data_IF_899051473434
#
_entry.id   IF_899051473434
#
_cell.length_a   1.000
_cell.length_b   1.000
_cell.length_c   1.000
_cell.angle_alpha   90.00
_cell.angle_beta   90.00
_cell.angle_gamma   90.00
#
_symmetry.space_group_name_H-M   'P 1'
#
loop_
_entity.id
_entity.type
_entity.pdbx_description
1 polymer ?
#
# COMPACT_ATOMS: atom_id res chain seq x y z
N UNK A 1 58.27 5.23 -12.83
CA UNK A 1 57.68 4.12 -13.56
C UNK A 1 56.54 3.61 -12.71
N UNK A 2 57.01 3.24 -11.41
CA UNK A 2 56.20 1.91 -10.75
C UNK A 2 55.16 3.08 -9.98
N UNK A 3 55.25 4.25 -9.91
CA UNK A 3 53.79 4.80 -9.15
C UNK A 3 52.96 5.58 -9.98
N UNK A 4 53.53 5.25 -11.36
CA UNK A 4 52.38 5.51 -11.97
C UNK A 4 51.28 4.49 -12.42
N UNK A 5 52.29 2.80 -12.52
CA UNK A 5 51.36 1.61 -12.65
C UNK A 5 50.34 1.43 -11.23
N UNK A 6 51.00 2.16 -10.18
CA UNK A 6 50.32 1.98 -8.71
C UNK A 6 48.81 2.90 -9.01
N UNK A 7 49.09 3.89 -9.44
CA UNK A 7 47.83 5.26 -9.42
C UNK A 7 46.91 4.99 -10.81
N UNK A 8 47.49 3.86 -11.95
CA UNK A 8 46.13 3.29 -12.55
C UNK A 8 46.01 2.21 -12.68
N UNK A 9 46.44 0.94 -11.33
CA UNK A 9 46.08 -0.19 -10.87
C UNK A 9 44.48 0.36 -9.99
N UNK A 10 44.89 1.60 -9.07
CA UNK A 10 44.02 1.84 -8.09
C UNK A 10 42.72 2.79 -8.47
N UNK A 11 43.10 3.32 -9.88
CA UNK A 11 42.02 3.82 -10.96
C UNK A 11 41.01 2.83 -11.74
N UNK A 12 42.08 1.58 -11.91
CA UNK A 12 41.63 0.26 -12.90
C UNK A 12 40.56 -0.48 -11.78
N UNK A 13 40.61 -0.59 -10.97
CA UNK A 13 40.08 -1.04 -9.36
C UNK A 13 38.74 -0.26 -9.32
N UNK A 14 37.76 -0.46 -10.22
CA UNK A 14 36.36 0.11 -10.54
C UNK A 14 35.74 0.75 -9.58
N UNK A 15 35.74 1.69 -9.64
CA UNK A 15 34.72 2.44 -9.28
C UNK A 15 33.21 2.43 -10.22
N UNK A 16 32.82 1.07 -10.20
CA UNK A 16 31.62 0.54 -10.56
C UNK A 16 30.85 1.73 -10.34
N UNK A 17 30.12 2.45 -10.44
CA UNK A 17 29.15 3.27 -9.47
C UNK A 17 27.94 2.20 -9.04
N UNK A 18 27.21 2.49 -7.90
CA UNK A 18 26.85 1.33 -7.51
C UNK A 18 25.69 0.98 -7.79
N UNK A 19 25.47 0.15 -8.26
CA UNK A 19 24.09 -0.06 -9.07
C UNK A 19 24.16 -0.38 -10.79
N UNK A 20 25.55 -0.13 -10.97
CA UNK A 20 25.76 -0.23 -12.62
C UNK A 20 25.79 -2.18 -13.32
N UNK A 21 26.16 -2.45 -12.31
CA UNK A 21 26.49 -4.51 -12.67
C UNK A 21 25.05 -4.98 -13.17
N UNK A 22 25.45 -5.54 -14.20
CA UNK A 22 23.97 -6.58 -14.49
C UNK A 22 23.69 -7.50 -13.74
N UNK A 23 22.80 -7.64 -13.26
CA UNK A 23 22.22 -9.03 -12.22
C UNK A 23 22.90 -10.69 -12.63
N UNK A 24 22.95 -10.76 -14.05
CA UNK A 24 23.68 -11.67 -14.81
C UNK A 24 25.06 -11.98 -14.28
N UNK A 25 25.55 -10.51 -13.81
CA UNK A 25 27.09 -10.64 -13.29
C UNK A 25 27.51 -11.10 -12.26
N UNK A 26 26.36 -11.44 -11.20
CA UNK A 26 26.34 -11.48 -9.60
C UNK A 26 26.42 -12.84 -9.43
N UNK A 27 26.68 -13.98 -8.32
CA UNK A 27 26.88 -14.95 -7.88
C UNK A 27 25.63 -15.14 -6.36
N UNK A 28 25.31 -15.75 -5.95
CA UNK A 28 24.23 -15.68 -5.25
C UNK A 28 24.24 -14.47 -4.19
N UNK A 29 25.41 -14.69 -3.04
CA UNK A 29 25.36 -13.98 -2.09
C UNK A 29 25.42 -12.37 -2.45
N UNK A 30 26.70 -11.69 -3.52
CA UNK A 30 26.17 -10.72 -3.97
C UNK A 30 25.00 -9.96 -4.95
N UNK A 31 24.46 -10.97 -5.23
CA UNK A 31 22.96 -11.11 -5.97
C UNK A 31 21.87 -10.28 -4.84
N UNK A 32 21.72 -10.93 -3.73
CA UNK A 32 20.90 -10.96 -2.82
C UNK A 32 21.21 -9.50 -1.86
N UNK A 33 22.52 -9.15 -2.14
CA UNK A 33 23.13 -7.92 -1.44
C UNK A 33 23.41 -6.52 -1.97
N UNK A 34 22.81 -7.14 -3.73
CA UNK A 34 22.61 -5.50 -4.33
C UNK A 34 21.60 -4.38 -4.01
N UNK A 35 20.59 -5.42 -3.81
CA UNK A 35 19.12 -4.33 -3.54
C UNK A 35 18.88 -3.85 -5.13
N UNK A 36 19.14 -5.05 -6.41
CA UNK A 36 18.27 -4.32 -6.93
C UNK A 36 18.21 -5.59 -7.96
N UNK A 37 18.48 -6.71 -7.52
CA UNK A 37 18.40 -8.18 -7.91
C UNK A 37 18.35 -9.06 -7.24
N UNK A 38 17.14 -10.32 -7.41
CA UNK A 38 16.86 -11.01 -6.86
C UNK A 38 17.76 -12.45 -7.56
N UNK A 39 18.14 -13.61 -6.68
CA UNK A 39 18.21 -15.26 -6.42
C UNK A 39 17.35 -15.96 -6.71
N UNK A 40 17.14 -16.50 -7.90
CA UNK A 40 15.61 -17.18 -7.94
C UNK A 40 16.06 -19.34 -8.12
N UNK A 41 17.28 -19.19 -6.77
CA UNK A 41 17.55 -20.76 -6.68
C UNK A 41 18.72 -21.06 -8.00
N UNK A 42 18.70 -20.22 -9.23
CA UNK A 42 19.73 -20.55 -10.29
C UNK A 42 20.83 -19.47 -10.98
N UNK A 43 19.70 -18.47 -11.04
CA UNK A 43 20.32 -17.45 -11.54
C UNK A 43 20.15 -15.84 -10.91
N UNK A 44 20.75 -15.13 -11.14
CA UNK A 44 20.68 -13.43 -10.29
C UNK A 44 19.86 -12.82 -11.86
N UNK A 45 18.33 -12.61 -11.10
CA UNK A 45 17.82 -12.16 -12.22
C UNK A 45 17.48 -10.69 -11.57
N UNK A 46 17.13 -9.45 -12.60
CA UNK A 46 16.31 -8.41 -12.44
C UNK A 46 15.64 -7.97 -11.56
N UNK A 47 15.28 -7.73 -9.95
CA UNK A 47 14.07 -7.06 -9.22
C UNK A 47 13.18 -6.67 -9.61
N UNK A 48 11.78 -6.36 -9.55
CA UNK A 48 10.63 -5.62 -9.89
C UNK A 48 11.22 -4.02 -9.33
N UNK A 49 10.78 -2.61 -10.20
CA UNK A 49 11.56 -1.98 -10.11
C UNK A 49 10.74 -1.14 -8.52
N UNK A 50 9.78 -1.37 -8.12
CA UNK A 50 9.14 -0.78 -6.92
C UNK A 50 9.52 -1.83 -5.46
N UNK A 51 10.54 -3.09 -5.65
CA UNK A 51 11.17 -4.11 -4.90
C UNK A 51 12.58 -3.16 -5.19
N UNK A 52 13.26 -2.61 -5.81
CA UNK A 52 14.44 -1.88 -5.87
C UNK A 52 15.18 -1.74 -4.56
N UNK A 53 15.57 -1.36 -3.66
CA UNK A 53 15.98 -0.68 -2.46
C UNK A 53 17.35 0.31 -3.10
N UNK A 54 17.97 -0.28 -3.82
CA UNK A 54 18.95 0.24 -4.27
C UNK A 54 19.17 1.73 -6.17
N UNK A 55 18.76 2.64 -5.78
CA UNK A 55 17.93 3.81 -6.06
C UNK A 55 19.06 3.63 -7.18
N UNK A 56 20.34 3.91 -6.93
CA UNK A 56 21.25 4.13 -7.84
C UNK A 56 21.31 3.22 -9.49
N UNK A 57 21.03 2.19 -9.46
CA UNK A 57 20.38 1.17 -10.33
C UNK A 57 19.46 1.56 -11.58
N UNK A 58 18.62 2.34 -11.09
CA UNK A 58 17.52 3.02 -11.82
C UNK A 58 17.49 4.36 -12.71
N UNK A 59 19.12 4.94 -11.99
CA UNK A 59 19.68 6.36 -12.08
C UNK A 59 20.06 5.90 -14.19
N UNK A 60 20.57 7.15 -14.81
CA UNK A 60 20.94 7.03 -15.98
C UNK A 60 22.75 6.20 -15.55
N UNK A 61 22.75 5.26 -16.93
CA UNK A 61 24.36 4.48 -15.79
C UNK A 61 23.97 3.24 -15.50
N UNK A 62 22.66 3.28 -14.88
CA UNK A 62 22.98 2.13 -13.72
C UNK A 62 22.09 0.78 -14.81
N UNK A 63 22.40 -0.45 -13.94
CA UNK A 63 21.73 -1.71 -14.90
C UNK A 63 20.08 -1.73 -15.31
N UNK A 64 19.22 -1.01 -14.37
CA UNK A 64 17.87 -1.07 -14.42
C UNK A 64 17.22 -0.05 -15.11
N UNK A 65 18.21 1.14 -15.34
CA UNK A 65 17.37 1.93 -15.99
C UNK A 65 16.58 2.12 -17.31
N UNK A 66 16.26 1.31 -18.28
CA UNK A 66 15.44 1.04 -19.22
C UNK A 66 14.61 0.65 -18.82
N UNK A 67 13.48 -0.49 -17.73
CA UNK A 67 13.07 -0.60 -17.16
C UNK A 67 12.79 0.48 -16.04
N UNK A 68 13.27 0.85 -15.41
CA UNK A 68 12.99 1.46 -14.06
C UNK A 68 13.52 2.69 -14.11
N UNK A 69 12.91 4.13 -13.21
CA UNK A 69 13.77 5.06 -13.25
C UNK A 69 13.49 5.62 -11.31
N UNK A 70 13.91 6.19 -11.06
CA UNK A 70 14.28 6.51 -9.65
C UNK A 70 13.45 7.55 -9.10
N UNK A 71 12.62 7.26 -7.97
CA UNK A 71 11.68 7.98 -7.19
C UNK A 71 12.70 9.79 -6.87
N UNK A 72 12.35 10.88 -7.38
CA UNK A 72 13.70 12.13 -7.17
C UNK A 72 13.05 12.57 -5.61
N UNK A 73 12.22 12.20 -4.77
CA UNK A 73 12.08 12.89 -3.16
C UNK A 73 11.55 11.40 -2.28
N UNK A 74 12.49 11.37 -1.92
CA UNK A 74 11.34 10.20 -0.73
C UNK A 74 11.33 10.53 0.87
N UNK A 75 10.42 10.63 1.41
CA UNK A 75 9.98 11.21 2.62
C UNK A 75 10.82 9.90 3.41
N UNK A 76 11.19 10.33 4.70
CA UNK A 76 12.36 9.67 5.54
C UNK A 76 12.08 8.83 6.17
N UNK A 77 10.10 8.46 6.33
CA UNK A 77 10.14 7.26 6.50
C UNK A 77 9.69 5.72 5.28
N UNK A 78 10.08 6.22 4.26
CA UNK A 78 10.07 5.49 3.24
C UNK A 78 11.56 4.98 2.50
N UNK A 79 11.83 3.65 2.10
CA UNK A 79 13.08 3.62 1.29
C UNK A 79 12.87 4.33 0.01
N UNK A 80 13.90 4.47 -0.76
CA UNK A 80 14.31 4.88 -1.30
C UNK A 80 13.85 3.67 -2.73
N UNK A 81 12.68 3.76 -3.52
CA UNK A 81 12.36 2.76 -4.66
C UNK A 81 12.87 3.18 -5.91
N UNK A 82 12.13 2.19 -6.96
CA UNK A 82 12.22 2.73 -8.49
C UNK A 82 10.93 2.88 -8.77
N UNK A 83 10.35 3.01 -9.90
CA UNK A 83 9.19 2.75 -10.27
C UNK A 83 9.24 2.28 -12.33
N UNK A 84 8.31 1.50 -12.43
CA UNK A 84 8.61 1.07 -14.33
C UNK A 84 7.94 2.47 -14.90
N UNK A 85 9.20 2.27 -15.44
CA UNK A 85 9.04 3.55 -16.90
C UNK A 85 7.99 3.35 -18.10
N UNK A 86 7.17 1.72 -17.74
CA UNK A 86 5.71 1.84 -18.73
C UNK A 86 4.63 2.27 -17.60
N UNK A 87 5.11 3.27 -15.88
CA UNK A 87 3.54 3.38 -15.64
C UNK A 87 3.74 5.24 -15.40
N UNK A 88 3.22 5.77 -15.78
CA UNK A 88 3.14 7.39 -15.99
C UNK A 88 2.13 8.10 -15.14
N UNK A 89 1.22 7.13 -14.49
CA UNK A 89 0.50 7.63 -13.79
C UNK A 89 0.53 7.82 -12.12
N UNK A 90 -0.17 7.98 -10.78
CA UNK A 90 0.21 8.06 -9.75
C UNK A 90 1.42 7.47 -8.88
N UNK A 91 2.83 8.03 -8.89
CA UNK A 91 3.85 7.13 -8.62
C UNK A 91 4.12 6.92 -7.00
N UNK A 92 3.13 7.34 -6.32
CA UNK A 92 3.22 7.42 -4.90
C UNK A 92 2.49 6.24 -4.26
N UNK A 93 2.31 5.31 -4.72
CA UNK A 93 1.97 3.65 -4.77
C UNK A 93 3.19 2.90 -4.42
N UNK A 94 4.25 2.94 -4.87
CA UNK A 94 5.56 2.58 -5.50
C UNK A 94 6.59 2.89 -3.49
N UNK A 95 6.31 3.71 -3.12
CA UNK A 95 6.98 3.61 -2.14
C UNK A 95 6.72 2.94 -1.14
N UNK A 96 8.09 2.27 -0.41
CA UNK A 96 7.87 1.34 0.44
C UNK A 96 8.33 1.85 2.00
N UNK A 97 7.57 1.04 2.94
CA UNK A 97 7.85 1.97 4.04
C UNK A 97 8.95 1.10 4.46
N UNK A 98 9.74 1.38 5.67
CA UNK A 98 11.15 0.36 6.15
C UNK A 98 10.27 0.13 7.42
N UNK A 99 11.00 -1.64 7.02
CA UNK A 99 10.26 -1.49 8.94
C UNK A 99 11.33 -0.83 9.87
N UNK A 100 10.47 -0.69 10.97
CA UNK A 100 11.57 -0.04 11.95
C UNK A 100 11.83 -1.01 13.60
N UNK A 101 12.11 -2.36 12.92
CA UNK A 101 12.34 -3.59 13.71
C UNK A 101 13.61 -4.10 13.56
N UNK A 102 13.96 -3.75 14.81
CA UNK A 102 15.36 -5.12 14.70
C UNK A 102 15.30 -6.10 13.99
N UNK A 103 16.51 -6.70 13.97
CA UNK A 103 16.88 -8.06 13.49
C UNK A 103 16.65 -8.82 14.50
N UNK A 104 17.03 -8.46 15.23
CA UNK A 104 16.24 -9.41 16.62
C UNK A 104 14.46 -10.06 16.64
N UNK A 105 14.22 -8.67 16.35
CA UNK A 105 12.80 -9.17 16.53
C UNK A 105 12.48 -9.70 15.19
N UNK A 106 12.94 -9.41 14.26
CA UNK A 106 12.73 -9.98 12.87
C UNK A 106 12.41 -11.46 13.48
N UNK A 107 13.76 -11.92 13.13
CA UNK A 107 14.00 -13.38 13.77
C UNK A 107 13.03 -14.36 14.97
N UNK A 108 12.50 -13.19 15.89
CA UNK A 108 11.89 -13.75 16.75
C UNK A 108 10.18 -13.90 16.02
N UNK A 109 10.05 -13.43 15.32
CA UNK A 109 8.46 -13.11 14.93
C UNK A 109 7.92 -14.77 14.75
N UNK A 110 8.30 -15.99 14.05
CA UNK A 110 8.11 -17.10 14.61
C UNK A 110 7.35 -17.23 15.64
N UNK A 111 8.66 -17.61 16.40
CA UNK A 111 8.55 -18.00 18.10
C UNK A 111 7.39 -17.32 18.61
N UNK A 112 7.46 -15.95 18.62
CA UNK A 112 6.15 -14.86 18.86
C UNK A 112 4.90 -15.27 18.39
N UNK A 113 4.75 -15.76 17.29
CA UNK A 113 3.44 -16.11 16.77
C UNK A 113 2.74 -17.74 17.41
N UNK A 114 3.72 -18.64 17.74
CA UNK A 114 3.40 -19.69 18.36
C UNK A 114 3.11 -19.20 19.94
N UNK A 115 3.75 -18.29 20.62
CA UNK A 115 3.63 -17.79 21.85
C UNK A 115 1.99 -17.30 21.97
N UNK A 116 1.94 -16.27 21.24
CA UNK A 116 0.60 -15.54 20.99
C UNK A 116 -0.63 -16.38 20.98
N UNK A 117 -0.40 -17.27 19.87
CA UNK A 117 -1.60 -18.07 19.63
C UNK A 117 -2.20 -18.67 20.86
N UNK A 118 -1.45 -18.83 21.80
CA UNK A 118 -1.99 -19.84 22.98
C UNK A 118 -2.15 -18.33 23.67
N UNK A 119 -2.01 -17.84 23.67
CA UNK A 119 -2.30 -16.66 25.12
C UNK A 119 -3.47 -16.04 24.77
N UNK A 120 -4.17 -15.68 26.20
CA UNK A 120 -5.21 -15.02 26.52
C UNK A 120 -5.06 -13.62 26.55
N UNK A 121 -6.25 -12.41 25.78
CA UNK A 121 -6.09 -11.13 25.46
C UNK A 121 -5.51 -10.21 26.76
N UNK A 122 -4.28 -9.66 26.70
CA UNK A 122 -3.34 -9.19 27.21
C UNK A 122 -2.94 -7.77 27.22
N UNK A 123 -2.42 -7.09 27.87
CA UNK A 123 -1.31 -5.91 27.78
C UNK A 123 0.14 -6.53 27.17
N UNK A 124 0.28 -7.33 28.05
CA UNK A 124 1.62 -7.87 27.77
C UNK A 124 1.67 -9.09 26.40
N UNK A 125 1.02 -9.32 25.72
CA UNK A 125 0.95 -10.21 24.16
C UNK A 125 0.60 -8.91 23.25
N UNK A 126 -0.23 -7.86 23.85
CA UNK A 126 -0.44 -6.87 23.12
C UNK A 126 1.22 -6.07 22.76
N UNK A 127 2.31 -5.98 23.65
CA UNK A 127 3.32 -5.17 23.67
C UNK A 127 4.27 -6.41 22.52
N UNK A 128 4.04 -7.94 22.78
CA UNK A 128 4.69 -9.08 21.87
C UNK A 128 4.19 -8.75 20.73
N UNK A 129 2.68 -8.45 20.24
CA UNK A 129 1.93 -7.89 18.73
C UNK A 129 2.75 -6.70 18.37
N UNK A 130 3.15 -5.75 18.57
CA UNK A 130 3.96 -4.76 17.85
C UNK A 130 5.64 -5.24 17.42
N UNK A 131 5.88 -6.29 17.78
CA UNK A 131 7.54 -6.64 17.72
C UNK A 131 7.03 -7.94 16.29
N UNK A 132 5.69 -7.92 16.03
CA UNK A 132 5.82 -9.09 14.88
C UNK A 132 6.20 -8.45 13.47
N UNK A 133 7.02 -8.85 12.65
CA UNK A 133 7.74 -8.52 11.39
C UNK A 133 6.10 -9.03 10.37
N UNK A 134 5.49 -7.43 9.70
CA UNK A 134 4.82 -7.83 8.93
C UNK A 134 5.35 -7.70 7.07
N UNK A 135 6.40 -7.05 6.80
CA UNK A 135 7.39 -6.45 5.76
C UNK A 135 7.79 -8.24 5.23
N UNK A 136 8.19 -8.97 5.80
CA UNK A 136 9.05 -10.10 5.47
C UNK A 136 8.78 -11.24 5.75
N UNK A 137 7.41 -11.32 6.19
CA UNK A 137 6.20 -12.40 6.68
C UNK A 137 5.74 -13.08 5.13
N UNK A 138 5.77 -14.28 5.04
CA UNK A 138 5.45 -15.47 4.14
C UNK A 138 3.74 -15.08 4.03
N UNK A 139 2.70 -15.23 2.93
CA UNK A 139 1.55 -14.83 3.53
C UNK A 139 0.58 -15.74 4.31
N UNK A 140 0.90 -16.76 4.68
CA UNK A 140 0.48 -17.97 5.85
C UNK A 140 0.97 -17.40 6.67
N UNK A 141 2.33 -17.07 7.04
CA UNK A 141 2.26 -15.69 8.47
C UNK A 141 2.24 -14.77 8.54
N UNK A 142 1.72 -13.82 7.57
CA UNK A 142 1.27 -12.67 7.86
C UNK A 142 0.15 -12.56 8.33
N UNK A 143 -0.80 -14.04 7.40
CA UNK A 143 -2.37 -14.32 7.90
C UNK A 143 -2.60 -14.61 9.62
N UNK A 144 -1.36 -15.48 9.64
CA UNK A 144 -1.48 -15.68 11.21
C UNK A 144 -1.24 -14.33 12.23
N UNK A 145 -0.26 -13.13 11.68
CA UNK A 145 0.17 -12.22 12.95
C UNK A 145 -1.50 -11.49 12.26
N UNK A 146 -2.10 -11.37 11.33
CA UNK A 146 -3.56 -10.72 11.58
C UNK A 146 -4.59 -11.21 12.39
N UNK A 147 -4.41 -12.12 12.42
CA UNK A 147 -5.09 -12.86 13.54
C UNK A 147 -4.96 -12.97 14.93
N UNK A 148 -3.87 -12.81 15.25
CA UNK A 148 -3.45 -12.51 16.58
C UNK A 148 -3.50 -10.82 17.15
N UNK A 149 -3.80 -10.11 15.84
CA UNK A 149 -4.32 -8.93 16.31
C UNK A 149 -5.59 -8.95 16.04
N UNK A 150 -6.70 -9.62 15.59
CA UNK A 150 -7.96 -9.77 15.81
C UNK A 150 -8.18 -10.12 16.94
N UNK A 151 -7.57 -11.74 17.83
CA UNK A 151 -8.09 -11.98 19.11
C UNK A 151 -7.50 -11.15 20.13
N UNK A 152 -6.81 -10.20 19.76
CA UNK A 152 -6.52 -9.02 20.57
C UNK A 152 -7.12 -7.85 20.56
N UNK A 153 -8.32 -7.89 19.90
CA UNK A 153 -9.03 -6.73 19.89
C UNK A 153 -9.53 -6.06 20.87
N UNK A 154 -9.98 -6.60 22.23
CA UNK A 154 -10.38 -6.40 23.20
C UNK A 154 -9.68 -5.37 24.15
N UNK A 155 -8.51 -5.88 23.90
CA UNK A 155 -6.91 -4.60 24.43
C UNK A 155 -6.66 -3.71 23.32
N UNK A 156 -6.80 -4.07 22.84
CA UNK A 156 -6.37 -3.15 21.11
C UNK A 156 -6.96 -1.88 20.87
N UNK A 157 -8.32 -1.79 21.32
CA UNK A 157 -9.52 -0.96 21.58
C UNK A 157 -9.37 -0.21 22.74
N UNK A 158 -8.64 -0.48 23.96
CA UNK A 158 -8.93 -0.03 25.01
C UNK A 158 -7.50 1.03 24.94
N UNK A 159 -7.14 2.01 25.96
CA UNK A 159 -6.77 2.69 26.63
C UNK A 159 -5.04 2.90 26.63
N UNK A 160 -4.73 1.52 26.50
CA UNK A 160 -3.27 1.02 26.23
C UNK A 160 -2.86 0.97 25.13
N UNK A 161 -3.68 1.08 23.73
CA UNK A 161 -2.60 0.94 22.29
C UNK A 161 -2.74 2.13 21.68
N UNK A 162 -1.81 2.30 21.20
CA UNK A 162 -1.73 3.51 20.44
C UNK A 162 -2.12 3.42 19.39
N UNK A 163 -3.25 4.26 18.29
CA UNK A 163 -3.49 4.31 16.85
C UNK A 163 -2.63 3.39 16.13
N UNK A 164 -1.36 4.27 16.10
CA UNK A 164 -0.08 4.16 15.42
C UNK A 164 0.08 2.92 15.30
N UNK A 165 -0.21 1.79 16.33
CA UNK A 165 0.41 0.21 15.97
C UNK A 165 -0.64 -0.42 14.87
N UNK A 166 -1.79 0.12 15.10
CA UNK A 166 -2.85 -0.83 14.22
C UNK A 166 -2.74 -0.36 13.03
N UNK A 167 -2.61 1.11 12.74
CA UNK A 167 -2.33 1.65 11.66
C UNK A 167 -0.68 1.29 10.55
N UNK A 168 -0.05 0.62 11.75
CA UNK A 168 1.56 0.10 10.71
C UNK A 168 0.85 -1.39 10.67
N UNK A 169 0.19 -2.27 11.65
CA UNK A 169 0.21 -3.49 11.05
C UNK A 169 -1.26 -3.41 9.63
N UNK A 170 -1.99 -2.60 9.87
CA UNK A 170 -2.71 -2.10 8.60
C UNK A 170 -2.07 -1.67 6.86
N UNK A 171 -0.82 -0.94 7.05
CA UNK A 171 0.12 -0.89 6.07
C UNK A 171 1.02 -1.41 5.67
N UNK A 172 1.91 -1.80 6.56
CA UNK A 172 2.57 -3.24 6.20
C UNK A 172 2.16 -4.30 5.66
N UNK A 173 1.20 -4.85 6.33
CA UNK A 173 0.48 -5.84 5.53
C UNK A 173 -0.20 -5.69 4.19
N UNK A 174 -0.60 -4.34 3.75
CA UNK A 174 -1.35 -3.83 2.55
C UNK A 174 -0.30 -4.03 1.81
N UNK A 175 1.33 -3.47 2.58
CA UNK A 175 2.48 -3.57 1.02
C UNK A 175 3.29 -4.77 0.70
N UNK A 176 2.96 -6.13 2.31
CA UNK A 176 3.60 -7.30 1.95
C UNK A 176 2.19 -7.82 0.56
N UNK A 177 0.89 -7.53 0.58
CA UNK A 177 0.42 -8.29 -0.08
C UNK A 177 0.85 -7.45 -1.59
N UNK A 178 0.79 -6.33 -1.94
CA UNK A 178 1.37 -5.41 -2.92
C UNK A 178 3.27 -6.41 -3.22
N UNK A 179 3.97 -6.10 -2.26
CA UNK A 179 5.24 -6.97 -2.76
C UNK A 179 5.37 -8.50 -2.81
N UNK A 180 4.22 -9.16 -2.12
CA UNK A 180 4.32 -10.58 -2.52
C UNK A 180 3.92 -11.39 -3.79
N UNK A 181 4.68 -11.73 -4.57
CA UNK A 181 4.83 -11.89 -6.33
C UNK A 181 4.07 -13.14 -6.22
N UNK A 182 4.63 -14.04 -5.40
CA UNK A 182 3.93 -15.33 -5.33
C UNK A 182 2.53 -15.75 -4.60
N UNK A 183 2.10 -14.74 -4.03
CA UNK A 183 0.53 -15.40 -3.42
C UNK A 183 -0.33 -15.27 -4.94
N UNK A 184 -1.12 -16.06 -4.68
CA UNK A 184 -2.67 -15.73 -5.88
C UNK A 184 -3.86 -15.45 -5.28
N UNK A 185 -4.46 -14.93 -6.68
CA UNK A 185 -5.60 -14.05 -6.50
C UNK A 185 -6.69 -14.98 -4.90
N UNK A 186 -6.87 -15.72 -4.85
CA UNK A 186 -7.45 -16.36 -3.37
C UNK A 186 -6.76 -16.15 -2.35
N UNK A 187 -5.76 -16.07 -2.28
CA UNK A 187 -4.64 -16.09 -0.60
C UNK A 187 -4.46 -14.39 -0.70
N UNK A 188 -4.77 -13.51 -1.57
CA UNK A 188 -4.46 -12.44 -1.24
C UNK A 188 -6.03 -11.79 -0.80
N UNK A 189 -7.04 -12.40 -1.66
CA UNK A 189 -7.92 -12.07 -1.43
C UNK A 189 -8.70 -12.42 0.28
N UNK A 190 -7.86 -13.81 0.90
CA UNK A 190 -8.38 -13.88 1.96
C UNK A 190 -7.94 -13.28 3.02
N UNK A 191 -6.52 -12.84 2.99
CA UNK A 191 -5.47 -11.85 3.81
C UNK A 191 -6.20 -9.99 3.70
N UNK A 192 -7.01 -9.62 2.32
CA UNK A 192 -7.13 -8.44 2.56
C UNK A 192 -8.44 -8.46 3.16
N UNK A 193 -9.02 -9.47 3.14
CA UNK A 193 -10.61 -9.58 4.28
C UNK A 193 -10.53 -9.38 5.82
N UNK A 194 -9.44 -10.05 5.74
CA UNK A 194 -8.52 -9.70 7.43
C UNK A 194 -8.13 -8.22 7.46
N UNK A 195 -7.54 -7.68 6.73
CA UNK A 195 -6.85 -6.52 6.65
C UNK A 195 -8.07 -5.08 7.27
N UNK A 196 -9.34 -5.52 6.09
CA UNK A 196 -10.01 -5.15 6.31
C UNK A 196 -10.86 -5.12 7.88
N UNK A 197 -11.16 -6.06 8.32
CA UNK A 197 -11.60 -6.40 9.91
C UNK A 197 -10.25 -6.13 10.92
N UNK A 198 -9.15 -5.80 10.23
CA UNK A 198 -8.22 -5.12 10.91
C UNK A 198 -8.49 -3.66 11.25
N UNK A 199 -9.02 -3.22 9.97
CA UNK A 199 -9.17 -1.30 9.81
C UNK A 199 -10.45 -1.20 10.72
N UNK A 200 -11.72 -2.19 10.77
CA UNK A 200 -12.53 -1.84 11.56
C UNK A 200 -12.52 -1.84 13.53
N UNK A 201 -11.58 -2.99 13.64
CA UNK A 201 -11.38 -2.56 14.91
C UNK A 201 -10.17 -1.29 15.16
N UNK A 202 -9.04 -0.57 14.15
CA UNK A 202 -8.73 0.48 14.30
C UNK A 202 -9.58 1.54 14.40
N UNK A 203 -10.71 1.19 13.63
CA UNK A 203 -11.37 2.73 13.25
C UNK A 203 -12.09 2.62 15.20
N UNK A 204 -12.58 1.68 15.94
CA UNK A 204 -13.66 1.12 17.60
C UNK A 204 -12.29 1.75 17.85
N UNK A 205 -11.37 1.86 17.52
CA UNK A 205 -9.62 2.45 18.35
C UNK A 205 -9.99 3.83 18.05
N UNK A 206 -10.51 4.41 17.49
CA UNK A 206 -10.17 5.45 16.73
C UNK A 206 -11.24 6.70 17.76
N UNK A 207 -12.16 6.38 18.11
CA UNK A 207 -13.34 6.50 18.37
C UNK A 207 -13.53 6.29 19.80
N UNK A 208 -12.47 6.00 20.42
CA UNK A 208 -12.28 6.12 21.74
C UNK A 208 -10.80 7.19 21.96
N UNK A 209 -10.03 7.20 20.74
CA UNK A 209 -8.92 7.95 21.02
C UNK A 209 -8.80 9.53 20.87
N UNK A 210 -9.51 10.26 19.89
CA UNK A 210 -10.43 11.62 19.59
C UNK A 210 -10.73 11.72 18.34
N UNK A 211 -11.57 12.69 19.02
CA UNK A 211 -12.57 13.18 17.84
C UNK A 211 -12.37 13.85 16.74
N UNK A 212 -10.79 13.75 16.55
CA UNK A 212 -10.19 14.20 15.03
C UNK A 212 -8.95 13.40 15.46
N UNK A 213 -9.03 12.58 14.13
CA UNK A 213 -7.66 12.30 13.81
C UNK A 213 -7.02 12.36 11.54
N UNK A 214 -6.49 12.07 11.61
CA UNK A 214 -5.52 12.02 10.61
C UNK A 214 -4.45 11.35 9.98
N UNK A 215 -3.83 10.55 8.94
CA UNK A 215 -2.88 10.16 8.70
C UNK A 215 -2.61 11.12 7.51
N UNK A 216 -1.21 10.95 7.43
CA UNK A 216 -0.69 11.60 5.47
C UNK A 216 0.42 10.87 5.35
N UNK A 217 0.13 9.38 5.17
CA UNK A 217 0.98 8.57 4.23
C UNK A 217 1.00 8.42 3.14
N UNK A 218 1.99 8.03 1.76
CA UNK A 218 2.25 7.83 0.13
C UNK A 218 1.17 6.50 0.06
N UNK A 219 0.74 5.65 0.68
CA UNK A 219 0.51 4.31 0.22
C UNK A 219 -1.05 4.37 0.74
N UNK A 220 -1.20 4.36 2.26
CA UNK A 220 -2.95 4.38 2.39
C UNK A 220 -3.13 5.84 3.53
N UNK A 221 -4.04 6.15 3.53
CA UNK A 221 -4.24 7.59 4.48
C UNK A 221 -5.66 6.97 5.32
N UNK A 222 -5.89 7.24 6.54
CA UNK A 222 -6.78 7.25 7.62
C UNK A 222 -7.30 8.51 8.27
N UNK A 223 -8.37 8.95 8.03
CA UNK A 223 -9.19 9.87 8.41
C UNK A 223 -10.29 9.87 9.36
N UNK A 224 -10.50 10.29 10.90
CA UNK A 224 -11.74 9.56 11.58
C UNK A 224 -11.96 11.54 11.86
N UNK A 225 -13.71 11.86 11.79
CA UNK A 225 -14.12 13.07 12.54
C UNK A 225 -15.67 12.78 12.98
N UNK A 226 -15.69 13.43 14.51
CA UNK A 226 -16.73 13.68 14.66
C UNK A 226 -17.81 14.37 13.67
N UNK A 227 -19.36 14.00 13.42
CA UNK A 227 -19.77 14.74 12.92
C UNK A 227 -20.59 16.07 13.22
N UNK A 228 -20.10 17.09 14.55
CA UNK A 228 -19.83 18.05 14.55
C UNK A 228 -19.23 18.87 13.66
N UNK A 229 -17.69 18.52 13.09
CA UNK A 229 -17.25 19.35 12.14
C UNK A 229 -17.71 19.46 10.83
N UNK A 230 -18.94 18.62 10.76
CA UNK A 230 -19.51 19.50 9.35
C UNK A 230 -18.47 19.17 7.80
N UNK A 231 -17.65 18.91 8.18
CA UNK A 231 -16.57 17.98 6.99
C UNK A 231 -15.27 17.61 7.27
N UNK A 232 -14.35 17.48 6.18
CA UNK A 232 -12.78 17.90 6.10
C UNK A 232 -12.68 17.69 4.73
N UNK A 233 -11.41 18.23 4.09
CA UNK A 233 -10.67 17.77 3.40
C UNK A 233 -9.40 17.06 3.32
N UNK A 234 -9.27 16.35 2.72
CA UNK A 234 -8.37 15.12 2.03
C UNK A 234 -6.80 15.86 1.01
N UNK A 235 -5.58 16.44 1.44
CA UNK A 235 -4.96 16.87 0.52
C UNK A 235 -5.35 17.92 -0.46
N UNK A 236 -6.41 18.40 0.08
CA UNK A 236 -6.85 19.38 -1.14
C UNK A 236 -7.34 18.91 -2.35
N UNK A 237 -7.81 17.68 -2.40
CA UNK A 237 -7.95 16.79 -3.81
C UNK A 237 -9.34 16.57 -3.80
N UNK A 238 -9.93 16.13 -2.21
CA UNK A 238 -11.38 16.01 -2.00
C UNK A 238 -11.64 16.32 -0.97
N UNK A 239 -12.97 16.62 -1.11
CA UNK A 239 -13.77 17.34 0.43
C UNK A 239 -14.65 16.40 0.47
N UNK A 240 -15.22 16.22 1.76
CA UNK A 240 -16.00 15.38 2.12
C UNK A 240 -17.00 16.74 3.21
N UNK A 241 -18.21 16.45 3.07
CA UNK A 241 -19.12 17.73 3.70
C UNK A 241 -20.50 17.07 4.12
N UNK A 242 -21.15 17.53 5.24
CA UNK A 242 -22.56 17.18 5.76
C UNK A 242 -23.09 18.27 6.46
N UNK A 243 -24.26 18.80 5.97
CA UNK A 243 -25.07 19.57 6.57
C UNK A 243 -25.78 19.22 8.18
N UNK A 244 -26.60 17.89 7.63
CA UNK A 244 -27.07 17.42 9.12
C UNK A 244 -26.37 15.67 9.64
N UNK A 245 -26.69 15.53 10.81
CA UNK A 245 -26.38 14.10 11.08
C UNK A 245 -27.51 13.97 12.21
N UNK A 246 -27.75 12.54 12.11
CA UNK A 246 -29.41 11.88 13.14
C UNK A 246 -28.83 12.05 14.02
N UNK A 247 -27.76 11.42 14.66
CA UNK A 247 -27.40 11.18 15.86
C UNK A 247 -26.05 11.15 15.82
N UNK A 248 -25.46 11.97 17.01
CA UNK A 248 -23.58 11.72 17.22
C UNK A 248 -22.96 10.44 16.93
N UNK A 249 -21.64 10.54 16.65
CA UNK A 249 -20.70 9.74 15.62
C UNK A 249 -19.67 9.83 14.91
N UNK A 250 -19.41 9.86 13.86
CA UNK A 250 -18.34 9.58 13.16
C UNK A 250 -18.12 9.14 12.03
N UNK A 251 -17.53 9.98 11.10
CA UNK A 251 -17.62 10.20 9.56
C UNK A 251 -15.69 9.41 9.75
N UNK A 252 -15.57 8.56 8.82
CA UNK A 252 -14.52 7.56 9.02
C UNK A 252 -14.12 7.52 7.23
N UNK A 253 -12.81 7.55 6.95
CA UNK A 253 -12.39 7.28 5.70
C UNK A 253 -10.84 6.64 5.88
N UNK A 254 -11.02 5.43 5.06
CA UNK A 254 -9.78 5.21 4.60
C UNK A 254 -9.50 5.48 3.13
N UNK A 255 -8.30 6.04 2.78
CA UNK A 255 -7.98 6.29 1.43
C UNK A 255 -6.99 5.34 1.03
N UNK A 256 -7.43 4.52 -0.09
CA UNK A 256 -6.33 3.72 -0.69
C UNK A 256 -5.95 3.67 -1.95
N UNK A 257 -4.93 3.61 -2.61
CA UNK A 257 -4.12 3.66 -4.11
C UNK A 257 -4.79 2.66 -4.96
N UNK A 258 -5.44 2.65 -5.83
CA UNK A 258 -6.32 1.82 -6.36
C UNK A 258 -5.43 0.48 -7.40
N UNK A 259 -4.04 1.03 -7.44
CA UNK A 259 -2.67 0.19 -8.37
C UNK A 259 -2.91 -0.82 -7.52
N UNK A 260 -2.71 -0.86 -6.33
CA UNK A 260 -3.07 -2.10 -5.17
C UNK A 260 -4.11 -3.02 -5.35
N UNK A 261 -5.23 -2.88 -6.17
CA UNK A 261 -6.03 -4.01 -7.17
C UNK A 261 -5.84 -4.19 -8.68
N UNK A 262 -4.99 -3.54 -9.12
CA UNK A 262 -4.64 -3.60 -10.53
C UNK A 262 -5.58 -2.90 -11.02
N UNK A 263 -6.14 -1.91 -10.68
CA UNK A 263 -7.32 -0.93 -11.41
C UNK A 263 -6.50 0.12 -11.91
N UNK A 264 -6.70 0.55 -13.45
CA UNK A 264 -6.00 1.46 -13.97
C UNK A 264 -6.88 2.55 -14.35
N UNK A 265 -8.42 2.50 -14.99
CA UNK A 265 -9.30 2.95 -15.25
C UNK A 265 -9.21 4.33 -13.97
N UNK A 266 -8.84 3.84 -12.71
CA UNK A 266 -9.56 5.02 -11.51
C UNK A 266 -8.79 6.71 -12.07
N UNK A 267 -9.16 7.61 -11.85
CA UNK A 267 -9.12 8.49 -11.65
C UNK A 267 -8.40 9.61 -9.84
N UNK A 268 -9.14 9.11 -9.03
CA UNK A 268 -9.73 9.04 -7.78
C UNK A 268 -8.89 7.62 -6.59
N UNK A 269 -8.35 7.61 -5.88
CA UNK A 269 -7.82 7.11 -4.77
C UNK A 269 -9.43 6.32 -4.70
N UNK A 270 -9.20 5.21 -4.24
CA UNK A 270 -10.09 4.58 -3.55
C UNK A 270 -10.70 5.13 -1.81
N UNK A 271 -11.91 5.96 -1.88
CA UNK A 271 -12.51 6.23 -0.86
C UNK A 271 -13.50 5.04 0.09
N UNK A 272 -12.64 4.30 1.21
CA UNK A 272 -13.37 3.40 2.20
C UNK A 272 -13.83 4.15 2.46
N UNK A 273 -15.28 4.34 3.07
CA UNK A 273 -16.12 5.10 3.64
C UNK A 273 -16.94 4.23 5.00
N UNK A 274 -16.77 4.49 5.88
CA UNK A 274 -17.65 3.85 6.87
C UNK A 274 -18.31 5.19 8.54
N UNK A 275 -19.22 4.33 8.72
CA UNK A 275 -20.21 5.73 9.44
C UNK A 275 -20.27 4.96 10.63
N UNK A 276 -20.30 5.62 11.86
CA UNK A 276 -20.00 5.25 13.52
C UNK A 276 -21.48 4.30 13.41
N UNK A 277 -21.85 3.30 14.06
CA UNK A 277 -23.43 3.21 14.73
C UNK A 277 -24.20 3.31 13.38
N UNK A 278 -23.81 2.52 12.25
CA UNK A 278 -25.02 2.58 10.64
C UNK A 278 -25.49 3.57 10.78
N UNK A 279 -24.94 4.84 11.04
CA UNK A 279 -26.09 5.81 10.62
C UNK A 279 -26.15 6.20 9.16
N UNK A 280 -27.00 6.12 8.58
CA UNK A 280 -27.36 6.90 7.28
C UNK A 280 -27.12 8.46 7.16
N UNK A 281 -25.73 9.17 7.11
CA UNK A 281 -25.36 10.25 6.99
C UNK A 281 -25.14 10.35 5.43
N UNK A 282 -26.08 11.55 5.20
CA UNK A 282 -25.92 12.18 3.71
C UNK A 282 -25.04 13.46 3.65
N UNK A 283 -23.75 12.65 2.82
CA UNK A 283 -22.23 13.87 2.50
C UNK A 283 -22.21 14.04 1.36
N UNK A 284 -21.81 14.73 0.96
CA UNK A 284 -21.40 15.25 -0.61
C UNK A 284 -19.51 14.46 -0.36
N UNK A 285 -19.37 14.11 -1.93
CA UNK A 285 -17.78 13.77 -2.32
C UNK A 285 -17.66 15.06 -3.06
N UNK A 286 -16.79 15.91 -2.90
CA UNK A 286 -16.07 16.53 -3.65
C UNK A 286 -14.61 16.28 -4.40
N UNK A 287 -14.50 15.55 -5.40
CA UNK A 287 -13.06 15.05 -6.42
C UNK A 287 -12.59 16.32 -7.48
N UNK A 288 -11.40 16.53 -6.88
CA UNK A 288 -10.93 17.45 -7.93
C UNK A 288 -10.27 16.55 -9.00
N UNK A 289 -10.37 17.12 -10.47
CA UNK A 289 -10.23 15.93 -11.61
C UNK A 289 -9.36 16.97 -12.46
N UNK A 290 -8.25 16.17 -13.05
CA UNK A 290 -7.10 16.72 -13.75
C UNK A 290 -7.50 16.39 -15.40
N UNK A 291 -8.59 15.98 -15.84
CA UNK A 291 -8.96 15.17 -16.67
C UNK A 291 -10.35 15.38 -17.43
N UNK A 292 -10.25 16.36 -18.83
CA UNK A 292 -11.17 16.21 -19.77
C UNK A 292 -12.06 14.95 -20.13
N UNK A 293 -11.62 13.73 -19.90
CA UNK A 293 -12.65 12.67 -20.06
C UNK A 293 -13.85 12.79 -19.46
N UNK A 294 -14.93 11.58 -19.67
CA UNK A 294 -15.77 10.90 -18.67
C UNK A 294 -15.29 10.73 -18.07
N UNK A 295 -16.07 10.86 -16.53
CA UNK A 295 -16.05 10.25 -15.56
C UNK A 295 -16.88 10.01 -14.54
N UNK A 296 -17.18 8.93 -14.14
CA UNK A 296 -18.28 7.98 -13.33
C UNK A 296 -17.73 7.68 -11.86
N UNK A 297 -18.57 7.45 -11.31
CA UNK A 297 -18.53 7.08 -9.81
C UNK A 297 -18.69 5.44 -10.06
N UNK A 298 -17.79 4.73 -9.12
CA UNK A 298 -18.07 3.45 -9.51
C UNK A 298 -17.98 2.80 -7.35
N UNK A 299 -19.00 1.84 -7.37
CA UNK A 299 -18.36 0.71 -6.09
C UNK A 299 -17.65 0.20 -6.65
N UNK A 300 -16.50 -0.58 -5.54
CA UNK A 300 -15.74 -1.92 -5.46
C UNK A 300 -15.90 -2.49 -4.41
N UNK A 301 -15.98 -3.65 -4.56
CA UNK A 301 -15.51 -5.09 -3.82
C UNK A 301 -14.33 -5.23 -3.85
N UNK A 302 -13.54 -4.38 -2.46
CA UNK A 302 -12.38 -4.94 -2.27
C UNK A 302 -11.61 -6.39 -1.94
N UNK A 303 -12.17 -7.21 -1.78
CA UNK A 303 -12.35 -8.19 -1.27
C UNK A 303 -11.84 -9.30 -2.83
N UNK A 304 -13.31 -9.00 -3.30
CA UNK A 304 -13.08 -9.10 -4.59
C UNK A 304 -13.02 -8.59 -6.37
N UNK A 305 -12.05 -7.34 -5.74
CA UNK A 305 -11.60 -6.60 -5.90
C UNK A 305 -12.28 -6.47 -7.75
N UNK A 306 -13.73 -6.12 -8.05
CA UNK A 306 -14.13 -5.69 -8.93
C UNK A 306 -15.25 -4.23 -8.65
N UNK A 307 -15.45 -3.76 -9.69
CA UNK A 307 -15.94 -2.34 -10.11
C UNK A 307 -18.01 -2.70 -10.61
N UNK A 308 -18.30 -1.99 -9.41
CA UNK A 308 -19.84 -1.98 -9.97
C UNK A 308 -20.49 -0.46 -10.37
N UNK A 309 -21.46 -0.13 -11.30
CA UNK A 309 -21.85 0.77 -11.01
C UNK A 309 -22.41 1.34 -9.85
N UNK A 310 -21.95 2.56 -9.35
CA UNK A 310 -22.36 3.36 -8.02
C UNK A 310 -24.07 3.82 -8.60
N UNK A 311 -25.15 3.47 -7.30
CA UNK A 311 -26.29 4.29 -7.74
C UNK A 311 -26.29 5.72 -7.72
N UNK A 312 -25.20 6.17 -7.55
CA UNK A 312 -24.90 7.73 -7.36
C UNK A 312 -24.57 8.19 -8.27
N UNK A 313 -24.75 9.08 -8.91
CA UNK A 313 -24.24 10.35 -10.20
C UNK A 313 -24.05 11.03 -9.93
N UNK A 314 -22.41 10.90 -10.57
CA UNK A 314 -21.40 12.11 -10.14
C UNK A 314 -21.46 13.00 -11.21
N UNK A 315 -21.31 14.77 -10.52
CA UNK A 315 -21.40 15.70 -11.83
C UNK A 315 -20.21 16.34 -11.76
N UNK A 316 -19.70 16.11 -13.10
CA UNK A 316 -18.22 16.92 -13.44
C UNK A 316 -18.35 18.04 -13.73
N UNK A 317 -18.14 19.16 -13.49
CA UNK A 317 -17.61 20.65 -13.71
C UNK A 317 -16.42 21.13 -13.31
N UNK A 318 -15.90 22.19 -14.30
CA UNK A 318 -15.11 23.47 -14.15
C UNK A 318 -13.93 22.37 -13.44
N UNK A 319 -13.37 21.39 -13.43
CA UNK A 319 -11.91 20.31 -12.84
C UNK A 319 -12.59 19.64 -11.54
N UNK A 320 -13.46 19.58 -11.37
CA UNK A 320 -14.30 18.68 -9.97
C UNK A 320 -15.58 17.77 -10.14
N UNK A 321 -15.54 17.24 -10.09
CA UNK A 321 -16.65 15.91 -9.95
C UNK A 321 -17.47 15.77 -8.44
N UNK A 322 -18.44 16.00 -8.07
CA UNK A 322 -19.30 16.08 -6.80
C UNK A 322 -20.68 14.81 -6.97
N UNK A 323 -20.25 14.47 -5.81
CA UNK A 323 -21.65 13.59 -5.95
C UNK A 323 -22.45 13.16 -4.29
N UNK A 324 -23.40 13.21 -4.06
CA UNK A 324 -23.97 12.90 -3.07
C UNK A 324 -24.66 11.71 -2.50
N UNK A 325 -24.02 10.99 -1.46
CA UNK A 325 -23.95 9.91 -1.11
C UNK A 325 -24.87 9.43 0.41
N UNK A 326 -25.44 8.36 0.55
CA UNK A 326 -26.02 8.83 1.82
C UNK A 326 -25.55 7.14 2.19
N UNK A 327 -24.99 6.89 3.25
CA UNK A 327 -24.33 5.89 4.33
C UNK A 327 -22.94 5.66 3.60
N UNK A 328 -22.50 4.35 4.11
CA UNK A 328 -21.06 3.69 4.08
C UNK A 328 -20.94 3.15 2.70
N UNK A 329 -19.67 2.96 2.16
CA UNK A 329 -19.58 2.29 0.85
C UNK A 329 -17.82 2.55 0.73
N UNK A 330 -17.36 1.79 -0.65
CA UNK A 330 -16.09 1.51 -1.30
C UNK A 330 -16.49 2.57 -2.43
N UNK A 331 -15.49 3.65 -3.03
CA UNK A 331 -15.88 4.52 -4.37
C UNK A 331 -14.97 5.20 -4.98
N UNK A 332 -14.59 5.05 -5.80
CA UNK A 332 -13.63 5.51 -6.30
C UNK A 332 -13.88 6.27 -8.30
N UNK A 333 -13.26 7.21 -8.66
CA UNK A 333 -13.88 8.08 -10.09
C UNK A 333 -13.38 7.10 -10.67
N UNK A 334 -13.60 6.74 -11.99
CA UNK A 334 -12.75 6.47 -13.03
C UNK A 334 -13.06 7.32 -13.94
N UNK A 335 -11.99 6.69 -15.01
CA UNK A 335 -13.21 6.84 -16.92
C UNK A 335 -12.88 5.86 -17.31
N UNK A 336 -14.40 5.47 -17.64
CA UNK A 336 -14.93 4.28 -18.11
C UNK A 336 -14.39 4.21 -19.92
N UNK A 337 -13.24 4.83 -20.28
CA UNK A 337 -12.84 4.63 -21.71
C UNK A 337 -11.57 4.15 -21.60
N UNK A 338 -10.60 3.89 -20.51
CA UNK A 338 -9.47 3.06 -19.97
C UNK A 338 -10.14 2.10 -19.63
N UNK A 339 -10.20 0.67 -20.11
CA UNK A 339 -10.09 -0.71 -19.99
C UNK A 339 -9.02 -0.97 -18.53
N UNK A 340 -9.61 -2.01 -17.66
CA UNK A 340 -9.17 -2.41 -17.04
C UNK A 340 -8.64 -4.06 -17.74
N UNK A 341 -8.41 -4.26 -18.52
CA UNK A 341 -8.07 -5.08 -19.09
C UNK A 341 -6.46 -5.79 -18.71
N UNK A 342 -6.25 -7.32 -18.37
CA UNK A 342 -4.98 -7.80 -18.28
C UNK A 342 -4.27 -7.27 -19.32
N UNK A 343 -4.37 -7.45 -20.80
CA UNK A 343 -3.41 -7.33 -22.02
C UNK A 343 -2.81 -5.61 -22.15
N UNK A 344 -3.92 -4.81 -21.54
CA UNK A 344 -3.40 -3.48 -21.47
C UNK A 344 -2.27 -3.30 -20.28
N UNK A 345 -2.04 -4.36 -19.14
CA UNK A 345 -0.87 -4.30 -18.35
C UNK A 345 0.50 -4.67 -18.05
N UNK A 346 1.39 -3.63 -18.55
CA UNK A 346 2.58 -3.88 -18.80
C UNK A 346 3.22 -3.74 -17.50
N UNK A 347 3.11 -3.45 -16.44
CA UNK A 347 3.58 -3.48 -15.05
C UNK A 347 3.32 -4.94 -14.58
N UNK A 348 4.14 -6.05 -14.19
CA UNK A 348 3.97 -7.23 -13.65
C UNK A 348 3.63 -7.17 -12.25
N UNK A 349 3.75 -6.11 -11.28
CA UNK A 349 2.79 -6.09 -9.93
C UNK A 349 1.40 -5.99 -10.40
N UNK A 350 1.17 -4.97 -10.99
CA UNK A 350 -0.15 -4.69 -11.58
C UNK A 350 -0.81 -5.48 -11.58
N UNK A 351 0.16 -6.13 -12.55
CA UNK A 351 -0.57 -7.65 -13.27
C UNK A 351 -1.15 -8.52 -12.17
N UNK A 352 -0.29 -8.88 -11.75
CA UNK A 352 -0.24 -9.70 -10.92
C UNK A 352 -1.52 -10.13 -9.28
N UNK A 353 -1.57 -8.34 -9.44
CA UNK A 353 -2.58 -7.60 -8.47
C UNK A 353 -3.42 -7.58 -9.06
N UNK A 354 -4.08 -7.49 -10.62
CA UNK A 354 -5.31 -7.21 -11.38
C UNK A 354 -6.16 -8.51 -11.35
N UNK A 355 -5.39 -9.68 -10.89
CA UNK A 355 -5.82 -11.59 -11.13
C UNK A 355 -5.83 -11.74 -12.69
N UNK A 356 -4.65 -11.27 -13.44
CA UNK A 356 -4.27 -11.74 -14.17
C UNK A 356 -3.53 -12.64 -14.71
N UNK A 357 -3.29 -13.61 -15.90
CA UNK A 357 -2.68 -14.64 -15.61
C UNK A 357 -0.89 -14.41 -16.73
N UNK A 358 0.19 -14.58 -15.92
CA UNK A 358 1.32 -14.23 -16.31
C UNK A 358 1.71 -15.43 -16.92
N UNK A 359 1.99 -14.97 -18.59
CA UNK A 359 2.68 -15.73 -19.78
C UNK A 359 3.94 -15.76 -19.89
N UNK A 360 5.25 -15.87 -19.94
CA UNK A 360 6.06 -15.27 -20.24
C UNK A 360 6.26 -14.28 -20.37
N UNK A 361 6.51 -13.37 -19.13
CA UNK A 361 6.09 -11.90 -18.56
C UNK A 361 5.19 -11.23 -19.33
N UNK A 362 4.09 -11.58 -19.93
CA UNK A 362 2.71 -11.16 -20.45
C UNK A 362 1.92 -11.17 -19.64
N UNK A 363 0.67 -10.28 -19.36
CA UNK A 363 -0.46 -9.90 -18.92
C UNK A 363 -1.31 -10.67 -19.26
N UNK A 364 -1.83 -11.34 -19.21
CA UNK A 364 -3.41 -11.89 -19.97
C UNK A 364 -4.23 -12.19 -19.48
#
# INVERSE_FOLDING_TARGET
MIILIFITFIANYNCQAIGSDSCSSFTETPCIESGYCYWDSTQCNPQLCHLVTQQAACRSGGALQIECQPVYYTPPQFVASCYSTAYTAQKIYFYRFISDLSTEDIMQTSTYIIELSNSLPSVEAMDKLYQLDFLSSSNTQLNSIIDLYLNQASILIGQYSHPYYLERAIYESLQNIRDDILSNFLERSATIFKILELIDIYYQRLSTYSEKYYTIYNFVNFNHIHFKYLGFAFQQQAEFSWNTYPENGFFQLTVIYPQIFGIQSAVSPIFMIRISNQINLKYTIKWAITTTYTVQLKNIDLVKMTLYDAEYLSICTNGYCTVDINGSGNYLFVDPTISNSCNDILDLTLCILAKCTINANICN
#
